data_IF_880816320978
#
_entry.id   IF_880816320978
#
_cell.length_a   1.000
_cell.length_b   1.000
_cell.length_c   1.000
_cell.angle_alpha   90.00
_cell.angle_beta   90.00
_cell.angle_gamma   90.00
#
_symmetry.space_group_name_H-M   'P 1'
#
loop_
_entity.id
_entity.type
_entity.pdbx_description
1 polymer ?
#
# COMPACT_ATOMS: atom_id res chain seq x y z
N UNK A 1 16.92 -8.44 12.72
CA UNK A 1 18.19 -9.12 11.92
C UNK A 1 17.25 -9.76 10.59
N UNK A 2 15.62 -10.19 10.73
CA UNK A 2 15.40 -10.14 9.12
C UNK A 2 15.32 -9.32 8.37
N UNK A 3 14.68 -7.72 8.86
CA UNK A 3 14.65 -6.61 8.22
C UNK A 3 15.57 -5.83 7.41
N UNK A 4 17.01 -5.93 7.78
CA UNK A 4 17.98 -5.84 7.34
C UNK A 4 18.56 -6.75 5.87
N UNK A 5 18.39 -8.13 6.49
CA UNK A 5 18.78 -8.68 5.23
C UNK A 5 17.53 -8.27 4.21
N UNK A 6 16.48 -8.50 4.45
CA UNK A 6 15.53 -8.34 3.32
C UNK A 6 15.81 -7.07 3.02
N UNK A 7 16.32 -5.90 3.35
CA UNK A 7 16.57 -4.63 2.40
C UNK A 7 17.68 -4.89 1.49
N UNK A 8 18.52 -5.86 1.93
CA UNK A 8 19.73 -5.85 1.36
C UNK A 8 19.28 -6.93 0.05
N UNK A 9 18.90 -7.89 0.67
CA UNK A 9 18.24 -9.02 -0.63
C UNK A 9 17.32 -8.20 -1.65
N UNK A 10 16.17 -7.67 -1.85
CA UNK A 10 15.45 -6.71 -2.37
C UNK A 10 16.23 -5.63 -2.96
N UNK A 11 17.66 -5.22 -2.45
CA UNK A 11 17.73 -4.09 -3.33
C UNK A 11 18.31 -4.26 -4.49
N UNK A 12 17.83 -4.06 -5.89
CA UNK A 12 18.11 -4.40 -7.12
C UNK A 12 20.00 -3.76 -7.11
N UNK A 13 20.24 -2.72 -6.69
CA UNK A 13 21.96 -2.26 -6.67
C UNK A 13 22.78 -3.44 -5.99
N UNK A 14 22.08 -3.93 -5.26
CA UNK A 14 22.74 -5.32 -4.24
C UNK A 14 22.96 -6.74 -4.92
N UNK A 15 21.80 -6.68 -5.64
CA UNK A 15 21.44 -7.76 -6.61
C UNK A 15 22.25 -7.56 -8.30
N UNK A 16 22.22 -6.63 -8.41
CA UNK A 16 23.18 -6.06 -10.03
C UNK A 16 24.98 -6.34 -9.63
N UNK A 17 24.56 -5.79 -8.21
CA UNK A 17 26.48 -5.79 -7.77
C UNK A 17 26.67 -7.28 -7.35
N UNK A 18 26.01 -8.32 -6.63
CA UNK A 18 26.66 -9.92 -6.36
C UNK A 18 26.40 -10.27 -7.86
N UNK A 19 25.34 -10.16 -8.86
CA UNK A 19 25.58 -10.60 -9.62
C UNK A 19 26.60 -10.63 -10.63
N UNK A 20 27.39 -9.38 -10.94
CA UNK A 20 28.91 -9.47 -11.35
C UNK A 20 29.82 -9.48 -10.50
N UNK A 21 30.18 -10.08 -9.14
CA UNK A 21 31.08 -10.62 -8.65
C UNK A 21 30.91 -12.25 -8.03
N UNK A 22 29.78 -12.78 -7.81
CA UNK A 22 29.10 -13.96 -7.34
C UNK A 22 28.43 -14.60 -9.06
N UNK A 23 28.42 -15.77 -9.22
CA UNK A 23 27.81 -16.87 -10.00
C UNK A 23 26.56 -17.44 -9.33
N UNK A 24 26.46 -17.16 -7.61
CA UNK A 24 25.53 -18.00 -6.77
C UNK A 24 24.88 -16.27 -5.92
N UNK A 25 23.42 -16.33 -5.95
CA UNK A 25 22.62 -15.53 -5.17
C UNK A 25 22.57 -16.70 -3.65
N UNK A 26 22.78 -16.04 -2.74
CA UNK A 26 22.81 -16.69 -1.45
C UNK A 26 21.31 -16.93 -0.79
N UNK A 27 21.04 -18.01 -1.15
CA UNK A 27 19.87 -18.59 -0.39
C UNK A 27 18.38 -18.97 -1.25
N UNK A 28 18.83 -18.65 -3.21
CA UNK A 28 18.31 -19.37 -4.14
C UNK A 28 18.43 -21.05 -4.60
N UNK A 29 17.46 -21.69 -4.70
CA UNK A 29 18.03 -23.30 -5.20
C UNK A 29 18.53 -22.98 -6.58
N UNK A 30 19.46 -23.30 -6.39
CA UNK A 30 20.89 -23.78 -7.55
C UNK A 30 20.22 -24.16 -9.01
N UNK A 31 18.36 -24.20 -8.96
CA UNK A 31 18.19 -24.59 -10.73
C UNK A 31 18.05 -23.60 -11.70
N UNK A 32 18.91 -23.32 -12.28
CA UNK A 32 19.55 -22.12 -13.10
C UNK A 32 19.35 -20.83 -13.36
N UNK A 33 20.42 -20.39 -12.94
CA UNK A 33 20.70 -18.95 -12.59
C UNK A 33 20.16 -17.53 -13.83
N UNK A 34 19.62 -17.73 -14.58
CA UNK A 34 18.42 -17.01 -15.53
C UNK A 34 17.18 -17.05 -15.77
N UNK A 35 16.24 -17.50 -15.14
CA UNK A 35 15.39 -17.99 -14.78
C UNK A 35 14.58 -17.44 -13.11
N UNK A 36 15.57 -17.21 -12.21
CA UNK A 36 14.89 -16.87 -11.44
C UNK A 36 14.92 -15.22 -10.73
N UNK A 37 15.81 -14.97 -11.87
CA UNK A 37 16.20 -13.10 -12.05
C UNK A 37 15.24 -12.71 -12.22
N UNK A 38 14.34 -12.87 -13.47
CA UNK A 38 13.00 -12.09 -13.66
C UNK A 38 12.21 -11.68 -12.29
N UNK A 39 11.77 -12.67 -12.28
CA UNK A 39 10.02 -12.80 -11.13
C UNK A 39 11.38 -11.76 -9.65
N UNK A 40 12.39 -11.93 -9.61
CA UNK A 40 13.07 -11.20 -8.38
C UNK A 40 13.16 -9.72 -8.68
N UNK A 41 13.72 -9.61 -9.64
CA UNK A 41 13.60 -7.90 -10.79
C UNK A 41 12.50 -7.99 -10.52
N UNK A 42 10.96 -8.21 -11.11
CA UNK A 42 9.95 -8.45 -11.35
C UNK A 42 9.05 -8.05 -9.76
N UNK A 43 9.12 -8.56 -9.09
CA UNK A 43 8.71 -8.54 -7.80
C UNK A 43 9.33 -7.12 -7.35
N UNK A 44 10.54 -7.08 -7.35
CA UNK A 44 11.29 -5.71 -6.66
C UNK A 44 10.86 -4.37 -6.97
N UNK A 45 10.84 -4.52 -8.71
CA UNK A 45 10.41 -2.75 -9.25
C UNK A 45 9.10 -3.01 -9.01
N UNK A 46 7.49 -4.25 -8.97
CA UNK A 46 6.38 -3.87 -8.41
C UNK A 46 6.20 -3.54 -7.23
N UNK A 47 7.11 -4.14 -5.98
CA UNK A 47 6.81 -3.45 -5.12
C UNK A 47 7.40 -2.55 -4.67
N UNK A 48 8.23 -1.55 -5.32
CA UNK A 48 8.88 -0.75 -5.30
C UNK A 48 8.27 0.78 -5.95
N UNK A 49 7.21 0.45 -7.14
CA UNK A 49 6.19 1.38 -7.39
C UNK A 49 4.81 1.36 -6.57
N UNK A 50 4.41 0.23 -6.01
CA UNK A 50 3.59 0.23 -4.96
C UNK A 50 3.76 1.15 -3.94
N UNK A 51 5.19 0.94 -3.40
CA UNK A 51 5.51 2.00 -2.23
C UNK A 51 5.72 3.32 -2.59
N UNK A 52 5.94 3.62 -4.46
CA UNK A 52 6.07 4.89 -4.23
C UNK A 52 4.47 5.51 -4.89
N UNK A 53 3.46 4.84 -4.99
CA UNK A 53 2.26 4.94 -4.77
C UNK A 53 1.07 5.59 -3.57
N UNK A 54 1.61 4.78 -2.99
CA UNK A 54 1.23 4.41 -1.34
C UNK A 54 1.93 6.02 -0.89
N UNK A 55 2.93 5.85 -1.13
CA UNK A 55 3.89 7.25 -0.60
C UNK A 55 3.00 8.19 -1.14
N UNK A 56 2.80 8.24 -2.37
CA UNK A 56 2.05 9.81 -2.79
C UNK A 56 0.55 9.54 -2.21
N UNK A 57 -0.14 8.33 -2.50
CA UNK A 57 -1.22 8.04 -1.68
C UNK A 57 -1.54 9.06 -0.12
N UNK A 58 -0.03 8.50 0.95
CA UNK A 58 -0.45 9.52 1.54
C UNK A 58 -0.32 11.17 1.82
N UNK A 59 0.37 11.64 0.80
CA UNK A 59 0.95 12.72 0.70
C UNK A 59 -0.58 13.18 0.05
N UNK A 60 -2.10 12.84 -0.39
CA UNK A 60 -3.52 13.36 -1.01
C UNK A 60 -4.02 12.98 0.01
N UNK A 61 -4.07 12.55 1.28
CA UNK A 61 -5.12 12.22 2.10
C UNK A 61 -4.55 12.58 3.39
N UNK A 62 -5.53 12.78 4.64
CA UNK A 62 -5.31 13.27 5.56
C UNK A 62 -4.60 12.20 6.40
N UNK A 63 -3.93 12.28 7.39
CA UNK A 63 -3.08 10.96 8.14
C UNK A 63 -3.44 10.01 8.42
N UNK A 64 -4.78 10.38 9.15
CA UNK A 64 -5.68 9.24 9.61
C UNK A 64 -6.58 8.45 8.57
N UNK A 65 -6.99 8.90 7.75
CA UNK A 65 -7.52 8.77 6.60
C UNK A 65 -6.67 7.50 5.84
N UNK A 66 -5.68 7.64 5.74
CA UNK A 66 -4.76 7.05 4.61
C UNK A 66 -4.46 5.68 5.43
N UNK A 67 -3.79 5.55 6.56
CA UNK A 67 -4.01 4.51 7.79
C UNK A 67 -4.64 3.40 7.70
N UNK A 68 -6.13 4.13 7.52
CA UNK A 68 -7.33 2.98 7.45
C UNK A 68 -7.51 2.62 5.85
N UNK A 69 -7.07 3.06 4.78
CA UNK A 69 -6.96 2.93 3.27
C UNK A 69 -5.66 1.61 3.13
N UNK A 70 -4.45 2.00 3.66
CA UNK A 70 -3.64 0.52 3.80
C UNK A 70 -4.08 -0.77 4.03
N UNK A 71 -4.90 -0.62 4.86
CA UNK A 71 -5.54 -2.06 5.51
C UNK A 71 -5.81 -2.91 4.58
N UNK A 72 -6.44 -1.99 3.37
CA UNK A 72 -6.99 -2.93 2.12
C UNK A 72 -6.08 -3.87 1.32
N UNK A 73 -4.72 -3.78 1.74
CA UNK A 73 -3.80 -4.37 0.59
C UNK A 73 -3.86 -5.65 1.34
N UNK A 74 -4.24 -5.96 2.42
CA UNK A 74 -4.92 -7.38 3.41
C UNK A 74 -5.70 -8.42 2.29
N UNK A 75 -6.96 -7.84 2.31
CA UNK A 75 -8.01 -8.03 1.16
C UNK A 75 -7.41 -8.40 -0.23
N UNK A 76 -6.76 -7.44 -0.53
CA UNK A 76 -5.91 -7.45 -2.15
C UNK A 76 -5.04 -8.35 -2.29
N UNK A 77 -4.28 -8.93 -1.41
CA UNK A 77 -3.39 -9.85 -1.56
C UNK A 77 -3.74 -10.72 -1.48
N UNK A 78 -4.97 -11.06 -0.46
CA UNK A 78 -5.56 -12.41 -0.43
C UNK A 78 -6.31 -12.56 -1.70
N UNK A 79 -6.96 -11.81 -2.35
CA UNK A 79 -7.41 -11.94 -3.58
C UNK A 79 -6.67 -12.37 -4.88
N UNK A 80 -5.15 -11.54 -4.80
CA UNK A 80 -4.52 -11.75 -6.07
C UNK A 80 -4.02 -13.62 -5.68
N UNK A 81 -3.87 -14.01 -4.12
CA UNK A 81 -2.94 -15.35 -3.84
C UNK A 81 -4.20 -16.55 -4.70
N UNK A 82 -5.28 -15.94 -4.47
CA UNK A 82 -6.61 -16.70 -4.59
C UNK A 82 -6.40 -16.80 -6.19
N UNK A 83 -5.95 -15.55 -6.83
CA UNK A 83 -6.41 -15.71 -8.62
C UNK A 83 -5.00 -16.72 -8.86
N UNK A 84 -4.14 -16.41 -8.20
CA UNK A 84 -2.80 -16.43 -8.88
C UNK A 84 -2.09 -17.96 -8.14
N UNK A 85 -2.05 -18.23 -7.03
CA UNK A 85 -1.80 -19.48 -6.13
C UNK A 85 -2.88 -20.83 -6.33
N UNK A 86 -4.07 -20.23 -6.90
CA UNK A 86 -4.89 -21.31 -6.74
C UNK A 86 -4.66 -22.19 -5.03
N UNK A 87 -4.72 -21.61 -3.95
CA UNK A 87 -4.22 -21.84 -2.46
C UNK A 87 -5.35 -21.83 -2.23
N UNK A 88 -6.05 -22.54 -1.44
CA UNK A 88 -7.32 -22.76 -0.37
C UNK A 88 -6.60 -21.51 0.89
N UNK A 89 -7.39 -20.28 0.50
CA UNK A 89 -7.48 -19.54 1.72
C UNK A 89 -8.19 -19.96 2.77
N UNK A 90 -7.92 -19.72 4.07
CA UNK A 90 -8.87 -20.17 5.32
C UNK A 90 -10.07 -19.42 5.45
N UNK A 91 -10.83 -20.08 6.02
CA UNK A 91 -12.22 -19.05 6.20
C UNK A 91 -12.37 -17.97 6.94
N UNK A 92 -11.38 -18.39 7.90
CA UNK A 92 -10.80 -17.24 9.43
C UNK A 92 -9.96 -15.69 8.43
N UNK A 93 -9.07 -16.25 7.48
CA UNK A 93 -8.44 -15.06 6.78
C UNK A 93 -9.47 -14.78 5.75
N UNK A 94 -10.70 -15.25 5.09
CA UNK A 94 -11.59 -14.47 4.39
C UNK A 94 -12.80 -13.95 5.72
N UNK A 95 -13.02 -13.99 6.62
CA UNK A 95 -13.57 -13.26 7.77
C UNK A 95 -13.12 -11.87 7.93
N UNK A 96 -11.80 -11.82 8.29
CA UNK A 96 -10.80 -10.89 8.63
C UNK A 96 -10.56 -9.72 7.91
N UNK A 97 -10.27 -10.61 6.39
CA UNK A 97 -10.63 -9.49 5.25
C UNK A 97 -11.85 -8.81 4.75
N UNK A 98 -12.52 -9.39 5.25
CA UNK A 98 -14.72 -9.17 4.76
C UNK A 98 -14.02 -7.74 6.69
N UNK A 99 -13.86 -7.59 7.37
CA UNK A 99 -14.07 -7.15 8.17
C UNK A 99 -13.48 -5.72 8.31
N UNK A 100 -12.28 -5.99 7.70
CA UNK A 100 -11.41 -4.67 7.25
C UNK A 100 -11.92 -4.32 6.26
N UNK A 101 -12.69 -4.78 5.38
CA UNK A 101 -13.42 -4.07 3.55
C UNK A 101 -14.47 -3.74 4.65
N UNK A 102 -15.33 -4.09 5.65
CA UNK A 102 -16.18 -3.26 6.35
C UNK A 102 -15.79 -1.94 6.65
N UNK A 103 -14.96 -2.04 7.38
CA UNK A 103 -14.47 -0.64 8.45
C UNK A 103 -14.30 0.22 7.04
N UNK A 104 -13.45 0.00 6.28
CA UNK A 104 -13.19 0.95 4.90
C UNK A 104 -13.99 1.27 4.53
N UNK A 105 -15.35 0.52 3.75
CA UNK A 105 -16.45 1.25 3.65
C UNK A 105 -17.09 2.21 4.38
N UNK A 106 -16.99 1.80 5.69
CA UNK A 106 -17.74 2.61 7.04
C UNK A 106 -17.30 4.08 6.88
N UNK A 107 -15.85 3.91 6.79
CA UNK A 107 -14.91 4.98 7.22
C UNK A 107 -14.68 5.80 5.79
N UNK A 108 -14.93 5.80 4.88
CA UNK A 108 -14.97 6.19 3.60
C UNK A 108 -16.47 6.85 3.89
N UNK A 109 -17.04 6.35 3.63
CA UNK A 109 -18.87 6.78 3.48
C UNK A 109 -18.65 8.21 5.08
N UNK A 110 -18.11 7.74 6.38
CA UNK A 110 -18.30 8.57 7.33
C UNK A 110 -17.64 10.20 6.73
N UNK A 111 -16.11 9.64 6.42
CA UNK A 111 -15.67 11.02 5.68
C UNK A 111 -16.69 11.65 4.53
N UNK A 112 -17.06 11.16 3.56
CA UNK A 112 -17.78 12.00 2.75
C UNK A 112 -18.97 12.82 3.05
N UNK A 113 -19.74 12.19 4.48
CA UNK A 113 -20.47 13.08 5.20
C UNK A 113 -19.76 14.18 5.61
N UNK A 114 -18.42 13.91 6.53
CA UNK A 114 -18.14 15.17 7.19
C UNK A 114 -17.56 16.35 6.79
N UNK A 115 -17.35 16.41 5.16
CA UNK A 115 -16.78 17.10 4.07
C UNK A 115 -17.79 18.00 3.71
N UNK A 116 -19.01 17.57 3.64
CA UNK A 116 -20.08 17.96 3.21
C UNK A 116 -20.78 18.82 4.40
N UNK A 117 -20.02 18.32 6.16
CA UNK A 117 -20.60 19.01 6.70
C UNK A 117 -19.65 20.01 7.02
N UNK A 118 -18.21 20.39 6.77
CA UNK A 118 -17.41 21.29 6.74
C UNK A 118 -17.65 22.42 5.95
N UNK A 119 -17.61 22.00 4.74
CA UNK A 119 -18.28 23.07 3.58
C UNK A 119 -19.62 23.77 4.38
N UNK A 120 -20.55 23.11 4.69
CA UNK A 120 -21.49 24.10 5.53
C UNK A 120 -21.37 25.65 6.12
N UNK A 121 -20.70 24.37 7.36
CA UNK A 121 -20.06 25.57 8.36
C UNK A 121 -19.01 26.37 8.17
N UNK A 122 -18.28 26.34 6.81
CA UNK A 122 -17.33 27.40 6.16
C UNK A 122 -18.36 28.19 5.40
N UNK A 123 -19.31 27.97 4.86
CA UNK A 123 -20.31 29.04 4.16
C UNK A 123 -21.13 29.71 5.49
N UNK A 124 -21.32 28.94 6.03
CA UNK A 124 -21.86 30.22 7.31
C UNK A 124 -21.23 30.92 8.33
N UNK A 125 -20.52 31.03 8.26
CA UNK A 125 -19.12 31.63 9.14
C UNK A 125 -18.91 32.27 7.96
N UNK A 126 -18.61 32.57 6.70
CA UNK A 126 -18.70 33.67 5.34
C UNK A 126 -19.21 34.35 5.27
N UNK A 127 -20.79 33.98 5.30
CA UNK A 127 -21.57 34.48 5.61
C UNK A 127 -22.32 35.68 6.31
N UNK A 128 -21.41 34.98 8.22
CA UNK A 128 -21.79 35.55 9.43
C UNK A 128 -20.89 36.83 9.50
N UNK A 129 -19.92 36.80 8.79
CA UNK A 129 -18.56 38.04 8.33
C UNK A 129 -18.59 39.21 7.91
N UNK A 130 -19.94 40.10 8.10
CA UNK A 130 -19.73 41.01 7.39
C UNK A 130 -18.80 41.81 7.02
N UNK A 131 -18.35 42.55 6.10
CA UNK A 131 -17.72 43.25 5.70
C UNK A 131 -17.27 44.71 6.32
N UNK A 132 -16.58 44.53 7.88
CA UNK A 132 -15.91 45.75 8.64
C UNK A 132 -15.05 46.43 7.74
N UNK A 133 -15.32 46.96 6.87
CA UNK A 133 -13.71 47.26 6.24
C UNK A 133 -13.65 48.20 5.12
N UNK A 134 -14.37 48.90 4.98
CA UNK A 134 -14.64 49.77 4.27
C UNK A 134 -15.39 51.26 4.67
N UNK A 135 -15.08 52.06 5.42
CA UNK A 135 -15.07 53.42 5.77
C UNK A 135 -13.83 54.09 5.98
#
# INVERSE_FOLDING_TARGET
ANACLSALLFNPLFVLGWSMHNESLPGLPQSAPGKELLPVLGAGVLSFAGLALETQGYQMAEPGKASTFRCLEIPFSYLLQRLFTKTKVSGWDLAGAALIVVSAVVGGLSQAAQAEQDDRVREERAAAQPEDGNL
#
